data_IF_047018915314
#
_entry.id   IF_047018915314
#
_cell.length_a   1.000
_cell.length_b   1.000
_cell.length_c   1.000
_cell.angle_alpha   90.00
_cell.angle_beta   90.00
_cell.angle_gamma   90.00
#
_symmetry.space_group_name_H-M   'P 1'
#
loop_
_entity.id
_entity.type
_entity.pdbx_description
1 polymer ?
#
# COMPACT_ATOMS: atom_id res chain seq x y z
N UNK A 1 26.96 16.97 5.10
CA UNK A 1 25.78 16.51 4.76
C UNK A 1 26.42 15.09 4.78
N UNK A 2 25.85 14.38 5.27
CA UNK A 2 25.98 12.97 5.31
C UNK A 2 25.96 11.90 4.27
N UNK A 3 26.90 11.37 3.76
CA UNK A 3 27.03 10.17 2.40
C UNK A 3 25.62 9.72 1.95
N UNK A 4 25.66 9.55 0.96
CA UNK A 4 24.33 8.57 0.29
C UNK A 4 24.41 7.66 0.80
N UNK A 5 25.63 6.66 0.95
CA UNK A 5 26.16 5.59 1.13
C UNK A 5 25.75 5.45 2.87
N UNK A 6 25.94 6.49 3.70
CA UNK A 6 26.11 6.14 4.87
C UNK A 6 23.91 6.05 5.73
N UNK A 7 23.75 7.12 4.77
CA UNK A 7 21.94 6.95 4.76
C UNK A 7 21.63 5.80 3.98
N UNK A 8 21.69 5.05 3.21
CA UNK A 8 21.45 3.52 2.97
C UNK A 8 21.93 2.86 3.84
N UNK A 9 23.14 2.84 4.37
CA UNK A 9 23.00 1.57 5.33
C UNK A 9 22.67 2.04 6.98
N UNK A 10 22.55 3.36 7.10
CA UNK A 10 21.19 3.58 8.47
C UNK A 10 20.10 2.98 7.99
N UNK A 11 19.31 3.57 7.51
CA UNK A 11 17.95 2.72 6.43
C UNK A 11 17.54 1.43 6.44
N UNK A 12 18.54 0.73 6.19
CA UNK A 12 18.77 -0.92 6.14
C UNK A 12 18.99 -1.62 7.62
N UNK A 13 19.35 -0.75 8.48
CA UNK A 13 19.13 -1.17 9.78
C UNK A 13 17.52 -1.35 10.47
N UNK A 14 16.85 -0.35 9.65
CA UNK A 14 15.29 -0.37 10.51
C UNK A 14 14.59 -0.51 9.73
N UNK A 15 14.88 -1.35 8.48
CA UNK A 15 14.46 -2.92 7.67
C UNK A 15 13.35 -3.82 7.98
N UNK A 16 14.27 -3.99 9.56
CA UNK A 16 12.97 -4.99 10.38
C UNK A 16 11.80 -4.76 10.85
N UNK A 17 12.24 -3.46 11.55
CA UNK A 17 11.26 -2.66 12.73
C UNK A 17 10.04 -1.48 11.35
N UNK A 18 10.86 -1.23 10.27
CA UNK A 18 9.29 -0.57 8.66
C UNK A 18 9.18 -2.04 8.83
N UNK A 19 9.54 -2.49 8.48
CA UNK A 19 8.38 -4.19 8.30
C UNK A 19 7.31 -4.86 9.11
N UNK A 20 7.95 -5.01 10.49
CA UNK A 20 7.31 -5.68 11.55
C UNK A 20 5.93 -4.82 11.52
N UNK A 21 6.40 -3.12 11.65
CA UNK A 21 4.89 -1.82 11.62
C UNK A 21 4.47 -2.25 10.46
N UNK A 22 4.71 -2.47 9.19
CA UNK A 22 3.44 -2.94 8.15
C UNK A 22 2.81 -3.60 8.19
N UNK A 23 3.73 -4.63 8.78
CA UNK A 23 2.42 -6.21 9.46
C UNK A 23 1.50 -6.00 10.45
N UNK A 24 1.89 -5.55 11.20
CA UNK A 24 0.84 -4.54 12.81
C UNK A 24 -0.10 -3.38 11.91
N UNK A 25 0.02 -2.80 11.11
CA UNK A 25 -0.82 -1.84 10.48
C UNK A 25 -1.96 -2.40 9.40
N UNK A 26 -1.37 -3.91 8.66
CA UNK A 26 -1.94 -4.44 7.78
C UNK A 26 -3.34 -5.17 8.51
N UNK A 27 -2.61 -5.52 9.75
CA UNK A 27 -4.06 -6.30 10.19
C UNK A 27 -5.32 -5.62 10.80
N UNK A 28 -6.23 -6.33 10.36
CA UNK A 28 -7.48 -5.49 10.86
C UNK A 28 -8.01 -5.62 12.19
N UNK A 29 -7.85 -5.92 13.13
CA UNK A 29 -7.54 -5.59 14.40
C UNK A 29 -6.00 -6.12 15.23
N UNK A 30 -5.72 -4.90 16.31
CA UNK A 30 -4.23 -5.37 17.01
C UNK A 30 -5.26 -6.12 18.41
N UNK A 31 -4.92 -7.35 18.81
CA UNK A 31 -4.54 -7.55 19.99
C UNK A 31 -3.70 -6.46 21.41
N UNK A 32 -3.77 -7.11 22.69
CA UNK A 32 -3.16 -6.54 23.24
C UNK A 32 -1.39 -6.22 23.05
N UNK A 33 -1.25 -7.46 22.79
CA UNK A 33 0.24 -7.51 23.05
C UNK A 33 0.90 -7.08 21.52
N UNK A 34 0.19 -7.18 20.15
CA UNK A 34 0.27 -6.38 19.07
C UNK A 34 0.46 -5.01 19.07
N UNK A 35 -0.38 -4.26 19.80
CA UNK A 35 -1.42 -2.94 20.48
C UNK A 35 0.20 -2.46 20.65
N UNK A 36 0.27 -2.97 21.88
CA UNK A 36 1.85 -2.68 22.59
C UNK A 36 3.13 -2.08 21.96
N UNK A 37 3.25 -3.75 21.09
CA UNK A 37 4.09 -3.44 20.08
C UNK A 37 4.60 -2.62 19.39
N UNK A 38 3.06 -2.34 18.82
CA UNK A 38 3.06 -1.18 17.76
C UNK A 38 3.47 0.35 18.35
N UNK A 39 3.21 0.13 19.66
CA UNK A 39 3.46 1.74 20.77
C UNK A 39 4.97 1.71 20.77
N UNK A 40 5.73 0.53 21.09
CA UNK A 40 7.20 0.82 21.04
C UNK A 40 8.01 0.63 19.98
N UNK A 41 7.38 0.60 19.00
CA UNK A 41 8.05 0.96 17.56
C UNK A 41 7.46 2.53 16.98
N UNK A 42 6.25 3.02 17.20
CA UNK A 42 6.46 4.47 17.45
C UNK A 42 6.63 5.31 18.38
N UNK A 43 6.88 5.16 19.43
CA UNK A 43 7.77 5.44 20.88
C UNK A 43 9.28 5.50 20.28
N UNK A 44 9.85 4.76 19.29
CA UNK A 44 11.15 4.59 19.14
C UNK A 44 11.52 5.50 18.05
N UNK A 45 10.37 5.42 17.52
CA UNK A 45 10.24 6.58 16.32
C UNK A 45 10.23 7.84 16.34
N UNK A 46 9.66 8.25 17.43
CA UNK A 46 9.62 9.90 17.92
C UNK A 46 10.87 10.47 18.02
N UNK A 47 12.03 9.05 18.35
CA UNK A 47 13.47 9.36 19.23
C UNK A 47 14.74 9.72 18.05
N UNK A 48 13.68 9.30 17.26
CA UNK A 48 14.90 8.66 15.46
C UNK A 48 14.72 9.17 14.28
N UNK A 49 14.53 10.20 13.61
CA UNK A 49 14.13 11.09 12.89
C UNK A 49 14.56 9.86 11.64
N UNK A 50 15.24 9.01 11.26
CA UNK A 50 15.07 8.28 10.01
C UNK A 50 13.75 6.94 10.11
N UNK A 51 14.16 7.02 11.48
CA UNK A 51 12.77 5.55 11.68
C UNK A 51 11.24 6.00 11.14
N UNK A 52 11.22 7.72 12.00
CA UNK A 52 10.02 8.61 11.84
C UNK A 52 9.68 8.28 10.20
N UNK A 53 10.57 9.30 9.37
CA UNK A 53 10.45 9.45 8.24
C UNK A 53 10.08 7.78 7.56
N UNK A 54 10.87 6.87 7.66
CA UNK A 54 10.34 5.76 7.22
C UNK A 54 9.05 4.61 7.50
N UNK A 55 8.48 5.35 8.57
CA UNK A 55 7.18 5.03 9.08
C UNK A 55 6.33 5.40 7.82
N UNK A 56 6.22 7.16 8.46
CA UNK A 56 5.59 8.10 7.61
C UNK A 56 5.05 7.31 6.46
N UNK A 57 6.84 6.99 5.34
CA UNK A 57 6.04 6.37 4.22
C UNK A 57 5.62 5.17 4.00
N UNK A 58 5.93 4.10 4.75
CA UNK A 58 5.34 3.10 5.31
C UNK A 58 3.55 3.13 5.56
N UNK A 59 2.82 3.93 6.60
CA UNK A 59 1.85 4.66 6.26
C UNK A 59 1.11 4.70 5.03
N UNK A 60 1.90 6.01 4.30
CA UNK A 60 1.17 6.60 3.23
C UNK A 60 0.85 5.11 1.99
N UNK A 61 2.13 4.02 2.15
CA UNK A 61 1.75 2.75 1.54
C UNK A 61 0.83 1.70 1.93
N UNK A 62 0.59 1.68 3.22
CA UNK A 62 -0.50 1.03 3.98
C UNK A 62 -1.37 1.46 3.46
N UNK A 63 -1.60 3.03 3.62
CA UNK A 63 -3.27 3.41 3.64
C UNK A 63 -3.79 3.52 2.30
N UNK A 64 -2.81 3.19 0.87
CA UNK A 64 -2.95 2.96 -0.27
C UNK A 64 -3.11 2.19 -0.59
N UNK A 65 -2.76 0.75 -0.10
CA UNK A 65 -2.84 -0.78 0.00
C UNK A 65 -4.15 -1.15 0.70
N UNK A 66 -4.70 -0.89 1.35
CA UNK A 66 -5.48 -1.05 2.49
C UNK A 66 -6.68 -1.28 1.88
N UNK A 67 -7.37 -0.11 0.91
CA UNK A 67 -8.70 0.08 0.34
C UNK A 67 -8.50 -1.36 -0.56
N UNK A 68 -7.36 -1.81 -1.29
CA UNK A 68 -7.30 -2.66 -2.13
C UNK A 68 -7.29 -4.48 -1.88
N UNK A 69 -7.22 -4.12 -0.27
CA UNK A 69 -7.24 -5.89 0.24
C UNK A 69 -8.61 -5.66 0.61
N UNK A 70 -9.42 -4.81 0.74
CA UNK A 70 -10.82 -4.91 0.87
C UNK A 70 -11.51 -5.48 -0.42
N UNK A 71 -12.24 -6.84 0.08
CA UNK A 71 -13.10 -7.54 -1.08
C UNK A 71 -14.28 -6.88 -1.51
N UNK A 72 -14.84 -6.14 -1.22
CA UNK A 72 -15.87 -5.16 -1.36
C UNK A 72 -15.18 -3.93 -2.48
N UNK A 73 -13.72 -3.53 -2.24
CA UNK A 73 -13.03 -2.81 -3.03
C UNK A 73 -12.82 -3.66 -4.26
N UNK A 74 -12.63 -4.84 -4.20
CA UNK A 74 -11.81 -5.59 -5.19
C UNK A 74 -12.80 -5.89 -6.15
N UNK A 75 -14.18 -6.47 -5.53
CA UNK A 75 -15.23 -6.69 -6.10
C UNK A 75 -15.70 -5.40 -7.41
N UNK A 76 -15.63 -4.50 -6.63
CA UNK A 76 -15.94 -2.97 -7.30
C UNK A 76 -14.97 -2.89 -8.28
N UNK A 77 -13.87 -2.45 -8.66
CA UNK A 77 -12.64 -2.53 -9.28
C UNK A 77 -12.81 -3.50 -10.60
N UNK A 78 -13.04 -5.14 -10.25
CA UNK A 78 -13.67 -5.91 -10.84
C UNK A 78 -14.67 -5.78 -11.97
N UNK A 79 -15.97 -4.90 -11.48
CA UNK A 79 -17.11 -4.63 -12.08
C UNK A 79 -17.05 -3.29 -12.73
N UNK A 80 -15.72 -2.56 -12.30
CA UNK A 80 -15.64 -1.29 -13.12
C UNK A 80 -14.80 -1.76 -14.65
N UNK A 81 -13.48 -2.77 -14.38
CA UNK A 81 -13.07 -2.88 -15.79
C UNK A 81 -13.83 -3.99 -16.34
N UNK A 82 -14.85 -4.72 -15.96
CA UNK A 82 -15.86 -6.01 -16.51
C UNK A 82 -16.54 -4.75 -17.64
N UNK A 83 -17.48 -3.76 -17.27
CA UNK A 83 -18.13 -2.64 -18.24
C UNK A 83 -17.51 -2.09 -18.68
N UNK A 84 -15.53 -1.45 -19.07
CA UNK A 84 -15.21 -0.91 -19.53
C UNK A 84 -14.68 -1.78 -21.05
N UNK A 85 -14.44 -3.08 -20.75
CA UNK A 85 -14.27 -4.13 -21.47
C UNK A 85 -15.49 -4.66 -22.37
N UNK A 86 -16.82 -4.71 -21.90
CA UNK A 86 -17.81 -5.08 -22.44
C UNK A 86 -18.21 -3.92 -23.59
N UNK A 87 -18.19 -2.60 -22.78
CA UNK A 87 -18.12 -0.94 -23.82
C UNK A 87 -16.98 -1.24 -25.00
N UNK A 88 -15.47 -1.45 -24.30
CA UNK A 88 -14.56 -1.91 -25.44
C UNK A 88 -15.14 -2.52 -26.47
N UNK A 89 -15.60 -3.60 -26.13
CA UNK A 89 -16.43 -4.91 -27.15
C UNK A 89 -17.28 -4.45 -28.23
N UNK A 90 -18.22 -3.68 -27.41
CA UNK A 90 -19.64 -3.19 -28.12
C UNK A 90 -19.29 -2.08 -28.99
N UNK A 91 -18.46 -1.20 -29.03
CA UNK A 91 -17.40 -0.18 -29.72
C UNK A 91 -16.91 -0.74 -31.09
N UNK A 92 -16.13 -2.15 -30.69
CA UNK A 92 -15.10 -2.63 -31.91
C UNK A 92 -15.88 -3.55 -32.82
N UNK A 93 -17.21 -4.10 -32.07
CA UNK A 93 -18.39 -5.02 -32.82
C UNK A 93 -19.37 -3.50 -33.22
N UNK A 94 -19.76 -2.83 -32.71
CA UNK A 94 -20.01 -1.41 -34.02
C UNK A 94 -19.59 -1.21 -34.98
N UNK A 95 -18.08 -1.15 -34.80
CA UNK A 95 -16.65 -0.05 -35.34
C UNK A 95 -16.49 -1.53 -36.97
N UNK A 96 -16.96 -2.86 -36.78
CA UNK A 96 -16.74 -4.12 -37.09
C UNK A 96 -17.92 -4.38 -38.51
N UNK A 97 -19.15 -3.94 -37.77
CA UNK A 97 -20.48 -3.84 -38.70
C UNK A 97 -20.14 -2.40 -39.52
N UNK A 98 -20.17 -1.58 -39.26
CA UNK A 98 -19.83 -0.26 -40.16
C UNK A 98 -18.71 -0.27 -41.44
N UNK A 99 -18.26 -1.15 -41.68
CA UNK A 99 -17.57 -1.11 -42.75
C UNK A 99 -17.69 -2.34 -43.48
N UNK A 100 -19.14 -2.64 -43.31
CA UNK A 100 -20.09 -3.26 -44.33
C UNK A 100 -19.99 -2.50 -45.68
N UNK A 101 -20.44 -1.78 -45.88
CA UNK A 101 -21.62 -0.57 -46.96
C UNK A 101 -20.08 -0.20 -47.89
#
# INVERSE_FOLDING_TARGET
MPDCDEWLGSALGYRSTVYEYCQLALRPSLDRAAADRMGEILQRAEAEPLLNLLIDEADGLVNRLQPCLCDQHLHQQQQRLQIVIDALWVDELLSACGRGE
#
